data_IF_815948495771
#
_entry.id   IF_815948495771
#
_cell.length_a   1.000
_cell.length_b   1.000
_cell.length_c   1.000
_cell.angle_alpha   90.00
_cell.angle_beta   90.00
_cell.angle_gamma   90.00
#
_symmetry.space_group_name_H-M   'P 1'
#
loop_
_entity.id
_entity.type
_entity.pdbx_description
1 polymer ?
#
# COMPACT_ATOMS: atom_id res chain seq x y z
N UNK A 1 23.84 35.33 21.00
CA UNK A 1 23.08 34.92 21.38
C UNK A 1 21.92 33.75 20.34
N UNK A 2 22.71 32.53 20.14
CA UNK A 2 22.70 31.54 19.36
C UNK A 2 21.65 31.08 19.67
N UNK A 3 20.41 30.89 18.72
CA UNK A 3 19.71 30.07 18.71
C UNK A 3 19.47 29.06 17.88
N UNK A 4 20.31 27.90 17.61
CA UNK A 4 20.51 26.55 16.72
C UNK A 4 19.05 25.34 17.02
N UNK A 5 18.01 26.07 16.07
CA UNK A 5 16.99 24.60 16.27
C UNK A 5 17.88 23.85 15.23
N UNK A 6 17.95 22.49 16.03
CA UNK A 6 18.14 21.49 15.51
C UNK A 6 16.88 21.09 14.21
N UNK A 7 17.12 21.19 12.78
CA UNK A 7 16.55 20.60 12.10
C UNK A 7 16.92 18.97 12.24
N UNK A 8 15.75 17.98 12.51
CA UNK A 8 15.40 17.02 12.64
C UNK A 8 15.29 16.23 11.07
N UNK A 9 16.62 15.42 10.76
CA UNK A 9 17.21 14.50 9.41
C UNK A 9 16.44 13.54 10.09
N UNK A 10 14.96 13.29 9.60
CA UNK A 10 14.01 12.36 9.96
C UNK A 10 14.84 11.15 8.42
N UNK A 11 15.37 11.02 9.09
CA UNK A 11 15.89 9.57 8.16
C UNK A 11 15.03 8.99 7.65
N UNK A 12 14.72 8.71 6.44
CA UNK A 12 13.65 8.44 5.57
C UNK A 12 14.52 6.58 5.01
N UNK A 13 14.25 5.79 6.15
CA UNK A 13 14.57 4.13 6.33
C UNK A 13 13.87 3.85 5.17
N UNK A 14 14.99 3.36 4.15
CA UNK A 14 13.61 2.75 3.04
C UNK A 14 12.73 1.75 3.57
N UNK A 15 11.24 1.84 3.59
CA UNK A 15 10.34 0.69 3.63
C UNK A 15 10.58 -0.70 3.37
N UNK A 16 10.88 -1.51 3.45
CA UNK A 16 11.03 -2.97 2.64
C UNK A 16 10.01 -3.44 1.54
N UNK A 17 10.14 -3.80 0.92
CA UNK A 17 9.40 -3.68 -0.09
C UNK A 17 8.74 -5.58 0.20
N UNK A 18 7.33 -5.65 0.26
CA UNK A 18 6.63 -6.68 0.51
C UNK A 18 6.50 -7.44 -0.71
N UNK A 19 6.57 -9.15 0.12
CA UNK A 19 5.84 -10.00 -1.12
C UNK A 19 4.50 -10.32 -1.25
N UNK A 20 3.97 -11.02 -1.95
CA UNK A 20 2.46 -11.09 -1.68
C UNK A 20 1.85 -11.88 -0.67
N UNK A 21 2.53 -12.50 -0.41
CA UNK A 21 1.70 -13.67 0.86
C UNK A 21 1.56 -12.97 2.22
N UNK A 22 2.78 -11.55 2.36
CA UNK A 22 2.67 -10.93 3.44
C UNK A 22 1.63 -9.49 3.10
N UNK A 23 1.60 -9.18 1.98
CA UNK A 23 0.67 -8.23 1.51
C UNK A 23 -1.07 -8.85 1.45
N UNK A 24 -0.98 -10.20 1.22
CA UNK A 24 -2.45 -10.62 1.17
C UNK A 24 -2.46 -11.02 2.82
N UNK A 25 -1.97 -11.44 3.35
CA UNK A 25 -1.96 -11.20 4.76
C UNK A 25 -2.17 -10.06 5.04
N UNK A 26 -1.71 -9.27 5.35
CA UNK A 26 -2.02 -7.97 5.61
C UNK A 26 -3.60 -7.03 5.59
N UNK A 27 -3.52 -7.50 4.00
CA UNK A 27 -5.11 -7.20 3.89
C UNK A 27 -6.29 -7.69 4.41
N UNK A 28 -5.87 -8.71 5.02
CA UNK A 28 -6.89 -9.70 5.28
C UNK A 28 -7.37 -10.82 4.03
N UNK A 29 -6.67 -11.21 2.99
CA UNK A 29 -6.82 -11.76 1.60
C UNK A 29 -6.50 -12.56 1.24
N UNK A 30 -7.00 -13.34 0.41
CA UNK A 30 -5.95 -14.50 -0.54
C UNK A 30 -5.29 -14.49 -1.39
N UNK A 31 -4.27 -14.61 -1.48
CA UNK A 31 -2.99 -14.45 -2.29
C UNK A 31 -3.48 -14.83 -3.44
N UNK A 32 -3.90 -16.02 -4.04
CA UNK A 32 -4.90 -15.86 -5.50
C UNK A 32 -5.74 -14.25 -5.43
N UNK A 33 -6.45 -13.75 -4.51
CA UNK A 33 -7.52 -12.79 -5.03
C UNK A 33 -6.45 -11.72 -5.02
N UNK A 34 -5.71 -11.45 -4.45
CA UNK A 34 -4.48 -10.16 -5.05
C UNK A 34 -3.50 -10.46 -6.96
N UNK A 35 -3.42 -11.87 -6.75
CA UNK A 35 -3.04 -12.19 -8.36
C UNK A 35 -3.95 -12.23 -9.22
N UNK A 36 -5.34 -12.02 -9.00
CA UNK A 36 -6.72 -11.62 -10.03
C UNK A 36 -6.66 -10.54 -10.19
N UNK A 37 -6.41 -9.45 -8.60
CA UNK A 37 -6.39 -7.86 -8.97
C UNK A 37 -5.34 -7.57 -9.91
N UNK A 38 -4.30 -8.01 -9.54
CA UNK A 38 -3.23 -7.56 -10.64
C UNK A 38 -3.15 -8.05 -12.17
N UNK A 39 -3.94 -9.23 -12.65
CA UNK A 39 -4.31 -9.49 -13.95
C UNK A 39 -5.25 -8.68 -14.07
N UNK A 40 -6.80 -8.88 -13.67
CA UNK A 40 -7.86 -7.72 -13.84
C UNK A 40 -7.61 -6.15 -13.84
N UNK A 41 -6.77 -5.62 -13.42
CA UNK A 41 -6.07 -4.23 -13.26
C UNK A 41 -7.26 -3.43 -12.28
N UNK A 42 -7.93 -4.27 -11.58
CA UNK A 42 -9.18 -3.90 -10.45
C UNK A 42 -9.17 -4.66 -8.89
N UNK A 43 -8.72 -3.92 -8.06
CA UNK A 43 -8.67 -2.80 -7.62
C UNK A 43 -7.44 -2.46 -7.65
N UNK A 44 -7.32 -0.91 -8.25
CA UNK A 44 -6.00 -0.07 -8.62
C UNK A 44 -4.84 -0.22 -7.41
N UNK A 45 -4.59 -1.39 -7.16
CA UNK A 45 -3.71 -1.33 -5.98
C UNK A 45 -1.96 -1.49 -6.73
N UNK A 46 -1.58 -0.46 -5.77
CA UNK A 46 -0.22 -0.56 -7.16
C UNK A 46 1.17 -1.24 -6.49
N UNK A 47 1.66 -2.09 -7.32
CA UNK A 47 3.12 -3.01 -7.02
C UNK A 47 4.02 -2.71 -8.35
N UNK A 48 5.09 -3.22 -7.29
CA UNK A 48 6.94 -3.15 -8.09
C UNK A 48 6.78 -4.82 -8.31
N UNK A 49 7.44 -4.54 -9.88
CA UNK A 49 7.68 -5.88 -10.90
C UNK A 49 9.26 -5.63 -11.03
N UNK A 50 9.92 -6.64 -10.08
CA UNK A 50 11.21 -6.69 -10.04
C UNK A 50 12.16 -8.19 -10.80
N UNK A 51 11.98 -7.99 -12.12
CA UNK A 51 12.09 -9.28 -12.26
C UNK A 51 10.80 -10.30 -12.44
N UNK A 52 10.80 -11.44 -11.87
CA UNK A 52 9.56 -12.29 -11.90
C UNK A 52 9.24 -12.26 -10.93
N UNK A 53 9.72 -11.40 -10.20
CA UNK A 53 9.17 -11.35 -8.47
C UNK A 53 8.14 -10.18 -8.58
N UNK A 54 7.68 -9.99 -8.05
CA UNK A 54 6.10 -9.46 -7.90
C UNK A 54 6.76 -8.63 -5.63
N UNK A 55 6.52 -7.33 -6.02
CA UNK A 55 6.38 -6.78 -4.43
C UNK A 55 5.23 -5.44 -4.13
N UNK A 56 4.85 -5.50 -3.14
CA UNK A 56 4.23 -4.42 -2.34
C UNK A 56 5.26 -3.59 -1.38
N UNK A 57 4.69 -2.06 -1.82
CA UNK A 57 5.31 -1.48 -0.59
C UNK A 57 4.12 -1.41 0.51
N UNK A 58 4.57 -1.66 1.92
CA UNK A 58 3.77 -1.35 2.80
C UNK A 58 2.45 -0.36 2.91
N UNK A 59 3.04 0.86 2.61
CA UNK A 59 2.55 1.95 2.77
C UNK A 59 1.66 2.38 1.87
N UNK A 60 1.74 1.68 0.67
CA UNK A 60 0.37 1.69 -0.47
C UNK A 60 -0.94 1.02 -0.22
N UNK A 61 -0.14 -0.47 0.23
CA UNK A 61 -0.92 -1.16 1.04
C UNK A 61 -1.69 -0.30 2.60
N UNK A 62 -1.26 0.34 3.41
CA UNK A 62 -2.31 1.24 4.53
C UNK A 62 -2.99 2.17 3.34
N UNK A 63 -2.82 2.44 2.65
CA UNK A 63 -2.93 3.98 1.75
C UNK A 63 -4.83 3.41 1.43
N UNK A 64 -4.16 2.19 0.75
CA UNK A 64 -5.73 1.18 0.21
C UNK A 64 -6.00 0.77 1.00
N UNK A 65 -6.30 0.34 2.62
CA UNK A 65 -6.93 0.19 3.67
C UNK A 65 -7.56 1.56 3.78
N UNK A 66 -6.78 2.55 3.94
CA UNK A 66 -7.66 3.82 4.75
C UNK A 66 -8.56 3.86 3.33
N UNK A 67 -8.18 4.12 1.78
CA UNK A 67 -9.21 4.44 1.05
C UNK A 67 -10.05 3.34 0.82
N UNK A 68 -10.32 2.74 1.25
CA UNK A 68 -11.21 1.24 1.65
C UNK A 68 -12.20 1.28 2.27
N UNK A 69 -12.13 3.06 3.59
CA UNK A 69 -12.47 2.48 4.87
C UNK A 69 -13.99 3.84 4.14
N UNK A 70 -15.20 2.80 4.78
CA UNK A 70 -16.68 3.27 4.14
C UNK A 70 -17.44 3.53 5.83
N UNK A 71 -18.32 4.68 5.86
CA UNK A 71 -18.67 5.11 6.74
C UNK A 71 -20.31 4.25 7.13
N UNK A 72 -20.65 4.30 5.97
CA UNK A 72 -22.09 3.51 5.58
C UNK A 72 -21.88 2.81 4.14
N UNK A 73 -22.37 1.71 4.04
CA UNK A 73 -22.25 0.50 3.15
C UNK A 73 -22.90 1.06 1.65
N UNK A 74 -24.17 2.28 1.80
CA UNK A 74 -24.43 3.15 0.65
C UNK A 74 -23.83 4.02 0.52
N UNK A 75 -22.34 4.60 0.49
CA UNK A 75 -21.27 5.47 0.45
C UNK A 75 -20.58 5.16 -0.75
N UNK A 76 -21.35 5.62 -1.78
CA UNK A 76 -20.45 5.66 -3.22
C UNK A 76 -18.89 5.96 -3.38
N UNK A 77 -18.14 4.98 -4.25
CA UNK A 77 -16.80 5.25 -4.35
C UNK A 77 -17.03 6.83 -5.10
N UNK A 78 -15.47 7.94 -4.86
CA UNK A 78 -15.60 8.69 -5.60
C UNK A 78 -15.36 8.34 -7.19
N UNK A 79 -16.16 8.93 -8.57
CA UNK A 79 -16.56 9.06 -9.72
C UNK A 79 -14.86 9.39 -10.49
N UNK A 80 -13.70 8.60 -10.83
CA UNK A 80 -12.74 9.35 -11.08
C UNK A 80 -12.68 9.23 -12.83
#
# INVERSE_FOLDING_TARGET
MVKSRAGQIVGTTPTALVNEHVAAATLGLKVSTLRRWRWAGFPALPFHKIGNAVRYNPDDLADFVKAGRRMSTSEQPPQY
#
